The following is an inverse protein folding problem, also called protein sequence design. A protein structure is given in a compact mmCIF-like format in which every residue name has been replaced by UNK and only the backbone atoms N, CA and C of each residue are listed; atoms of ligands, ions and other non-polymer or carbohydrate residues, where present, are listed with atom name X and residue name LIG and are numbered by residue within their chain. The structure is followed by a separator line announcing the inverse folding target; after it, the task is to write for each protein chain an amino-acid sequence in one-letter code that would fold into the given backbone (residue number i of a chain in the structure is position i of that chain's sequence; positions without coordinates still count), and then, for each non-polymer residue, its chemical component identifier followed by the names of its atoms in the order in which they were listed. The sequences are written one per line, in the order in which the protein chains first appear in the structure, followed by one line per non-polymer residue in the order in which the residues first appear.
data_IF_456591501760
#
_entry.id   IF_456591501760
#
_cell.length_a   1.000
_cell.length_b   1.000
_cell.length_c   1.000
_cell.angle_alpha   90.00
_cell.angle_beta   90.00
_cell.angle_gamma   90.00
#
_symmetry.space_group_name_H-M   'P 1'
#
loop_
_entity.id
_entity.type
_entity.pdbx_description
1 polymer ?
#
# COMPACT_ATOMS: atom_id res chain seq x y z
N UNK A 1 14.70 16.06 -2.24
CA UNK A 1 13.22 16.46 -3.11
C UNK A 1 12.36 16.79 -1.74
N UNK A 2 12.30 18.71 -1.83
CA UNK A 2 11.35 18.99 -0.77
C UNK A 2 10.17 19.28 -1.53
N UNK A 3 9.00 18.99 -1.01
CA UNK A 3 7.60 19.46 -1.41
C UNK A 3 7.06 19.90 -0.62
N UNK A 4 7.72 21.29 -0.34
CA UNK A 4 6.91 22.40 0.65
C UNK A 4 6.69 23.52 -0.16
N UNK A 5 5.51 24.29 0.93
CA UNK A 5 4.95 25.43 0.26
C UNK A 5 4.40 26.28 1.40
N UNK A 6 4.65 27.47 1.31
CA UNK A 6 4.02 28.53 2.87
C UNK A 6 2.45 28.63 2.52
N UNK A 7 1.63 28.36 3.17
CA UNK A 7 0.69 28.96 3.15
C UNK A 7 0.39 30.05 3.31
N UNK A 8 -0.43 31.04 2.95
CA UNK A 8 -0.94 32.42 3.45
C UNK A 8 -0.86 33.04 4.65
N UNK A 9 -0.98 31.93 5.68
CA UNK A 9 -1.08 32.23 7.01
C UNK A 9 0.06 31.73 7.74
N UNK A 10 1.17 31.38 6.75
CA UNK A 10 2.69 31.27 7.57
C UNK A 10 2.73 29.25 7.85
N UNK A 11 1.72 28.96 7.72
CA UNK A 11 1.73 27.58 7.85
C UNK A 11 2.47 26.93 6.92
N UNK A 12 3.15 25.72 6.94
CA UNK A 12 3.79 24.56 5.94
C UNK A 12 2.49 23.80 5.34
N UNK A 13 2.31 24.26 4.14
CA UNK A 13 1.81 23.50 3.39
C UNK A 13 2.41 22.35 2.38
N UNK A 14 2.39 21.07 2.53
CA UNK A 14 3.12 20.34 1.71
C UNK A 14 2.23 20.02 0.42
N UNK A 15 2.93 20.24 -0.84
CA UNK A 15 2.26 20.18 -2.36
C UNK A 15 3.09 18.87 -2.60
N UNK A 16 2.28 17.99 -2.97
CA UNK A 16 2.96 16.91 -4.15
C UNK A 16 3.13 17.29 -5.89
N UNK A 17 4.19 16.92 -6.48
CA UNK A 17 4.05 17.46 -7.55
C UNK A 17 3.03 16.67 -8.41
N UNK A 18 2.30 17.22 -9.26
CA UNK A 18 1.09 16.64 -10.43
C UNK A 18 1.63 15.33 -10.64
N UNK A 19 2.64 15.11 -11.45
CA UNK A 19 4.06 14.57 -12.43
C UNK A 19 3.77 13.65 -10.82
N UNK A 20 3.91 13.23 -9.79
CA UNK A 20 4.09 12.36 -8.80
C UNK A 20 2.76 11.70 -8.71
N UNK A 21 1.87 12.43 -8.37
CA UNK A 21 0.24 11.99 -8.12
C UNK A 21 -0.22 10.78 -8.83
N UNK A 22 0.03 11.81 -10.57
CA UNK A 22 -0.46 11.14 -11.67
C UNK A 22 0.39 9.44 -11.87
N UNK A 23 1.82 9.36 -11.41
CA UNK A 23 2.90 8.24 -11.34
C UNK A 23 2.23 7.01 -10.19
N UNK A 24 2.19 7.80 -8.96
CA UNK A 24 1.22 6.52 -8.24
C UNK A 24 0.07 6.34 -8.11
N UNK A 25 -1.09 7.13 -8.92
CA UNK A 25 -2.21 6.68 -9.58
C UNK A 25 -2.19 5.72 -10.60
N UNK A 26 -1.19 5.77 -11.38
CA UNK A 26 -1.08 4.65 -12.43
C UNK A 26 -0.21 3.54 -11.98
N UNK A 27 -0.11 2.85 -10.84
CA UNK A 27 0.68 2.31 -10.32
C UNK A 27 -0.54 0.86 -9.63
N UNK A 28 -0.73 -0.50 -9.86
CA UNK A 28 -1.67 -1.42 -8.97
C UNK A 28 -1.57 -1.53 -7.93
N UNK A 29 -0.57 -0.85 -7.53
CA UNK A 29 -1.03 -0.82 -6.13
C UNK A 29 -1.27 0.66 -5.59
N UNK A 30 -1.95 0.55 -4.13
CA UNK A 30 -1.97 1.54 -3.39
C UNK A 30 -1.52 2.49 -2.72
N UNK A 31 -1.36 3.48 -2.54
CA UNK A 31 0.07 4.34 -2.03
C UNK A 31 -0.65 5.52 -0.81
N UNK A 32 0.32 5.83 -0.02
CA UNK A 32 0.35 6.46 1.13
C UNK A 32 1.84 6.78 1.50
N UNK A 33 1.80 8.51 1.36
CA UNK A 33 2.85 9.33 1.97
C UNK A 33 2.77 10.13 2.61
N UNK A 34 4.08 9.66 4.24
CA UNK A 34 3.23 10.20 5.86
C UNK A 34 4.80 10.97 5.79
N UNK A 35 4.19 11.99 6.81
CA UNK A 35 5.70 12.70 7.44
C UNK A 35 5.65 12.51 8.98
N UNK A 36 7.05 12.84 8.88
CA UNK A 36 7.14 11.94 10.67
C UNK A 36 5.76 12.23 11.82
N UNK A 37 5.61 11.58 12.71
CA UNK A 37 4.45 11.56 13.39
C UNK A 37 3.24 10.26 12.80
N UNK A 38 3.56 9.75 12.03
CA UNK A 38 2.69 9.27 10.37
C UNK A 38 1.75 10.42 10.06
N UNK A 39 1.44 11.64 9.90
CA UNK A 39 0.90 12.39 9.30
C UNK A 39 0.41 12.13 7.94
N UNK A 40 -0.48 11.75 7.64
CA UNK A 40 -0.97 11.06 6.19
C UNK A 40 -1.28 12.68 5.34
N UNK A 41 -0.28 12.85 4.26
CA UNK A 41 -0.24 13.86 3.47
C UNK A 41 -1.01 13.57 1.98
N UNK A 42 -1.17 11.99 1.72
CA UNK A 42 -1.66 11.72 0.63
C UNK A 42 -1.79 10.16 0.62
N UNK A 43 -2.88 9.74 0.21
CA UNK A 43 -3.62 8.61 -0.10
C UNK A 43 -3.92 8.42 -1.60
N UNK A 44 -3.80 7.21 -1.75
CA UNK A 44 -4.54 6.94 -3.09
C UNK A 44 -5.98 6.18 -2.96
N UNK A 45 -6.75 7.03 -3.52
CA UNK A 45 -8.53 6.63 -4.11
C UNK A 45 -8.62 5.20 -3.23
N UNK A 46 -8.19 4.01 -3.70
CA UNK A 46 -8.22 2.81 -3.16
C UNK A 46 -7.60 2.18 -2.08
N UNK A 47 -7.33 3.06 -1.34
CA UNK A 47 -6.39 2.62 -0.62
C UNK A 47 -7.65 2.73 1.09
N UNK A 48 -8.51 3.32 1.13
CA UNK A 48 -9.84 3.06 1.67
C UNK A 48 -10.19 1.69 1.84
N UNK A 49 -10.53 0.94 0.98
CA UNK A 49 -11.19 -0.41 1.22
C UNK A 49 -9.98 -1.17 1.76
N UNK A 50 -8.90 -0.80 1.73
CA UNK A 50 -7.75 -1.54 2.90
C UNK A 50 -8.39 -1.74 4.31
N UNK A 51 -8.52 -0.90 5.10
CA UNK A 51 -8.89 -0.26 6.12
C UNK A 51 -7.83 -0.20 6.98
N UNK A 52 -6.56 0.53 6.24
CA UNK A 52 -5.83 0.91 7.52
C UNK A 52 -5.60 2.37 8.00
N UNK A 53 -6.04 2.94 7.16
CA UNK A 53 -6.63 4.57 7.49
C UNK A 53 -8.18 5.01 7.63
N UNK A 54 -8.01 5.53 8.98
CA UNK A 54 -9.45 5.80 9.37
C UNK A 54 -9.58 7.43 9.70
N UNK A 55 -10.45 8.02 9.26
CA UNK A 55 -10.62 9.71 9.63
C UNK A 55 -9.06 9.90 9.79
N UNK A 56 -8.02 9.78 8.65
CA UNK A 56 -6.75 10.63 8.62
C UNK A 56 -5.99 9.96 9.48
N UNK A 57 -6.15 9.00 9.78
CA UNK A 57 -5.16 8.09 11.05
C UNK A 57 -4.66 6.79 10.53
N UNK A 58 -3.70 6.69 10.66
CA UNK A 58 -3.47 5.15 10.42
C UNK A 58 -3.80 4.10 11.43
N UNK A 59 -4.36 3.41 11.19
CA UNK A 59 -5.22 2.10 12.25
C UNK A 59 -3.92 1.03 12.25
N UNK A 60 -3.21 0.55 11.76
CA UNK A 60 -2.27 -0.45 11.56
C UNK A 60 -0.73 -0.53 12.33
N UNK A 61 -0.62 -0.88 13.92
CA UNK A 61 0.42 -1.00 14.86
C UNK A 61 1.50 -1.26 13.28
N UNK A 62 1.22 -2.76 12.91
CA UNK A 62 2.58 -3.10 12.20
C UNK A 62 2.74 -2.28 11.09
N UNK A 63 1.73 -1.49 10.46
CA UNK A 63 2.35 -0.23 9.23
C UNK A 63 2.87 0.94 10.10
N UNK A 64 2.72 1.26 11.05
CA UNK A 64 3.49 2.17 11.76
C UNK A 64 4.79 2.02 12.37
N UNK A 65 5.03 0.52 12.96
CA UNK A 65 6.33 0.28 12.71
C UNK A 65 7.50 0.17 11.91
N UNK A 66 6.51 -0.30 10.75
CA UNK A 66 7.38 -0.44 9.52
C UNK A 66 7.80 0.92 9.23
N UNK A 67 6.58 2.13 9.09
CA UNK A 67 6.84 3.38 8.54
C UNK A 67 8.18 4.20 9.31
N UNK A 68 8.19 3.55 10.64
CA UNK A 68 9.08 4.09 11.44
C UNK A 68 10.40 3.75 11.61
N UNK A 69 10.25 2.59 11.08
CA UNK A 69 12.13 1.46 10.68
C UNK A 69 12.75 2.19 9.14
N UNK A 70 11.59 2.65 8.44
CA UNK A 70 12.32 3.14 7.17
C UNK A 70 12.66 4.89 7.36
N UNK A 71 12.05 5.25 8.11
CA UNK A 71 12.16 6.74 8.28
C UNK A 71 14.26 6.57 9.50
N UNK A 72 13.72 5.60 10.47
CA UNK A 72 15.15 5.52 10.88
C UNK A 72 16.49 5.44 10.64
N UNK A 73 15.98 4.33 9.52
CA UNK A 73 17.07 3.64 8.72
C UNK A 73 17.42 4.63 7.30
N UNK A 74 16.39 5.05 6.87
CA UNK A 74 16.80 5.70 5.83
C UNK A 74 16.72 4.80 4.31
N UNK A 75 16.35 3.58 4.65
CA UNK A 75 16.26 2.26 3.81
C UNK A 75 14.94 1.93 3.46
N UNK A 76 14.51 1.20 2.33
CA UNK A 76 13.55 1.01 1.77
C UNK A 76 13.34 -0.57 2.44
N UNK A 77 12.07 -0.78 3.48
CA UNK A 77 11.86 -2.02 3.72
C UNK A 77 10.45 -2.70 3.29
N UNK A 78 10.35 -3.66 3.02
CA UNK A 78 9.54 -4.76 2.93
C UNK A 78 9.06 -5.13 4.14
N UNK A 79 7.72 -5.71 4.07
CA UNK A 79 6.65 -6.39 5.24
C UNK A 79 5.21 -7.04 4.36
N UNK A 80 4.39 -7.45 5.31
CA UNK A 80 3.28 -7.87 5.35
C UNK A 80 2.33 -7.25 6.63
N UNK A 81 1.39 -6.93 6.67
CA UNK A 81 0.33 -6.06 7.43
C UNK A 81 -0.58 -6.94 7.34
N UNK A 82 -1.14 -7.84 8.40
CA UNK A 82 -2.54 -8.02 8.14
C UNK A 82 -3.59 -6.69 9.04
N UNK A 83 -4.75 -7.39 8.34
CA UNK A 83 -5.66 -6.12 8.46
C UNK A 83 -6.75 -7.53 8.43
N UNK A 84 -7.76 -6.36 9.62
CA UNK A 84 -9.29 -7.64 9.56
C UNK A 84 -9.97 -6.94 9.08
N UNK A 85 -10.51 -8.15 8.26
CA UNK A 85 -11.68 -8.07 7.04
C UNK A 85 -12.78 -7.87 7.37
N UNK A 86 -13.20 -6.60 8.27
CA UNK A 86 -14.78 -6.58 8.37
C UNK A 86 -15.20 -6.80 9.78
N UNK A 87 -16.17 -6.32 10.63
CA UNK A 87 -16.29 -6.03 12.29
C UNK A 87 -16.33 -7.24 12.90
N UNK A 88 -16.51 -8.46 12.00
CA UNK A 88 -17.33 -9.08 13.10
C UNK A 88 -16.45 -10.77 12.61
N UNK A 89 -15.08 -11.18 13.10
CA UNK A 89 -14.93 -12.56 12.51
C UNK A 89 -14.56 -13.03 10.82
N UNK A 90 -14.79 -12.26 10.15
CA UNK A 90 -14.62 -12.46 9.02
C UNK A 90 -13.18 -12.66 8.02
N UNK A 91 -12.43 -12.94 8.70
CA UNK A 91 -10.68 -13.39 8.52
C UNK A 91 -9.98 -12.09 8.65
N UNK A 92 -8.85 -12.53 8.58
CA UNK A 92 -7.74 -11.06 7.71
C UNK A 92 -7.60 -11.02 6.31
N UNK A 93 -6.71 -9.53 6.01
CA UNK A 93 -6.77 -9.95 5.11
C UNK A 93 -4.88 -9.38 4.96
N UNK A 94 -4.19 -10.21 4.29
CA UNK A 94 -2.48 -9.95 4.09
C UNK A 94 -2.22 -8.47 3.08
N UNK A 95 -1.47 -7.84 3.31
CA UNK A 95 -1.36 -6.38 2.59
C UNK A 95 0.16 -6.40 2.55
N UNK A 96 0.41 -6.85 1.37
CA UNK A 96 2.33 -6.57 1.28
C UNK A 96 2.81 -5.00 1.35
N UNK A 97 3.48 -4.68 1.52
CA UNK A 97 3.87 -3.07 1.88
C UNK A 97 5.26 -3.44 1.40
N UNK A 98 5.78 -2.30 0.48
CA UNK A 98 6.97 -1.71 0.43
C UNK A 98 7.13 -0.34 0.86
N UNK A 99 8.16 -0.03 1.81
CA UNK A 99 7.91 1.51 2.00
C UNK A 99 9.49 1.75 2.13
N UNK A 100 9.63 3.43 1.26
CA UNK A 100 10.64 3.69 0.75
C UNK A 100 10.49 5.20 1.18
N UNK A 101 12.25 5.46 2.19
CA UNK A 101 11.97 7.18 2.41
C UNK A 101 12.23 8.01 0.75
N UNK A 102 11.07 9.19 0.68
CA UNK A 102 11.65 10.16 -0.15
C UNK A 102 12.69 10.98 -0.04
N UNK A 103 12.57 11.84 1.36
CA UNK A 103 14.18 12.68 1.50
C UNK A 103 14.30 12.20 2.91
N UNK A 104 15.30 13.71 3.59
CA UNK A 104 15.81 13.18 4.26
C UNK A 104 15.79 14.07 5.96
N UNK A 105 13.92 14.19 5.11
CA UNK A 105 12.92 15.19 6.70
C UNK A 105 12.44 14.34 6.88
N UNK A 106 12.07 12.81 6.52
CA UNK A 106 11.83 12.05 7.30
C UNK A 106 10.05 11.94 6.17
N UNK A 107 10.26 12.12 5.27
CA UNK A 107 9.05 11.56 4.53
C UNK A 107 8.60 10.41 3.82
N UNK A 108 8.14 10.04 3.90
CA UNK A 108 8.13 8.33 3.69
C UNK A 108 6.80 7.70 2.67
N UNK A 109 6.72 7.13 1.51
CA UNK A 109 6.25 6.51 0.45
C UNK A 109 6.06 4.54 1.02
N UNK A 110 4.94 4.80 1.38
CA UNK A 110 4.36 3.25 1.19
C UNK A 110 3.31 2.78 -0.13
N UNK A 111 3.82 1.84 -0.68
CA UNK A 111 2.83 0.97 -1.55
C UNK A 111 2.08 -0.61 -0.76
N UNK A 112 1.26 -0.65 -0.96
CA UNK A 112 0.34 -1.42 -0.55
C UNK A 112 0.04 -2.58 -1.31
N UNK A 113 0.00 -3.57 -1.51
CA UNK A 113 -1.30 -4.69 -2.08
C UNK A 113 -2.05 -5.83 -1.24
N UNK A 114 -2.75 -6.23 -2.05
CA UNK A 114 -3.64 -6.96 -1.38
C UNK A 114 -3.11 -8.28 -1.58
N UNK A 115 -2.49 -8.75 -1.16
CA UNK A 115 -1.40 -9.86 -1.50
C UNK A 115 -2.79 -11.54 -1.40
N UNK A 116 -3.96 -11.02 -0.57
CA UNK A 116 -4.98 -12.47 -0.22
C UNK A 116 -5.92 -12.56 -2.02
N UNK A 117 -5.86 -11.35 -2.17
CA UNK A 117 -6.48 -11.43 -3.94
C UNK A 117 -5.66 -12.20 -4.63
N UNK A 118 -4.00 -11.30 -4.37
CA UNK A 118 -3.37 -11.64 -5.54
C UNK A 118 -3.11 -13.12 -5.85
N UNK A 119 -3.23 -13.72 -4.30
CA UNK A 119 -2.84 -15.24 -4.21
C UNK A 119 -4.26 -16.17 -4.63
N UNK A 120 -5.43 -15.60 -4.50
CA UNK A 120 -6.51 -16.07 -5.03
C UNK A 120 -6.87 -15.55 -6.52
N UNK A 121 -6.39 -15.31 -7.05
CA UNK A 121 -6.17 -14.93 -8.69
C UNK A 121 -5.60 -15.60 -9.56
N UNK A 122 -4.12 -16.00 -8.57
CA UNK A 122 -3.39 -17.20 -8.45
C UNK A 122 -3.90 -18.31 -8.95
N UNK A 123 -4.67 -18.76 -7.78
CA UNK A 123 -5.05 -19.92 -7.52
C UNK A 123 -6.02 -20.27 -9.18
N UNK A 124 -7.08 -19.36 -9.16
CA UNK A 124 -7.72 -19.74 -10.22
C UNK A 124 -7.04 -19.46 -11.51
N UNK A 125 -6.00 -18.95 -11.94
CA UNK A 125 -5.29 -18.85 -12.96
C UNK A 125 -4.85 -20.62 -13.06
N UNK A 126 -4.16 -21.38 -11.94
CA UNK A 126 -3.40 -22.51 -11.82
C UNK A 126 -4.54 -23.41 -11.75
N UNK A 127 -5.80 -23.56 -11.59
CA UNK A 127 -6.91 -24.48 -11.24
C UNK A 127 -7.27 -24.41 -12.65
N UNK A 128 -7.49 -23.17 -13.27
CA UNK A 128 -8.05 -23.04 -15.11
C UNK A 128 -6.72 -24.06 -15.96
N UNK A 129 -5.63 -23.31 -15.64
CA UNK A 129 -4.70 -24.22 -16.75
C UNK A 129 -4.68 -25.55 -16.39
N UNK A 130 -4.66 -26.02 -15.67
CA UNK A 130 -4.54 -27.77 -15.08
C UNK A 130 -5.98 -28.15 -15.37
N UNK A 131 -7.01 -27.09 -15.61
CA UNK A 131 -8.20 -28.13 -15.81
C UNK A 131 -8.28 -27.95 -17.64
N UNK A 132 -7.81 -26.69 -17.97
CA UNK A 132 -7.76 -26.75 -19.77
C UNK A 132 -6.55 -28.12 -19.91
N UNK A 133 -5.30 -28.31 -19.51
CA UNK A 133 -4.25 -29.43 -19.74
C UNK A 133 -4.94 -30.53 -19.70
N UNK A 134 -5.73 -31.16 -18.64
CA UNK A 134 -6.34 -32.26 -18.55
C UNK A 134 -6.98 -32.48 -19.10
N UNK A 135 -8.06 -31.71 -20.04
CA UNK A 135 -9.24 -31.58 -21.13
C UNK A 135 -8.28 -32.12 -22.03
N UNK A 136 -7.26 -31.63 -22.72
CA UNK A 136 -6.38 -32.04 -23.90
C UNK A 136 -5.58 -32.61 -23.84
N UNK A 137 -5.60 -33.28 -22.84
CA UNK A 137 -4.93 -34.66 -22.47
C UNK A 137 -5.91 -35.92 -22.84
N UNK A 138 -6.76 -35.74 -22.58
CA UNK A 138 -7.49 -36.68 -22.15
C UNK A 138 -8.35 -37.10 -23.46
N UNK A 139 -8.05 -37.88 -23.95
CA UNK A 139 -8.45 -38.12 -25.06
C UNK A 139 -8.81 -38.57 -25.75
N UNK A 140 -8.20 -38.75 -26.07
CA UNK A 140 -8.04 -39.31 -27.44
C UNK A 140 -7.73 -40.16 -27.17
N UNK A 141 -8.39 -41.15 -26.87
CA UNK A 141 -7.75 -42.46 -27.19
C UNK A 141 -8.23 -42.94 -26.42
#
# INVERSE_FOLDING_TARGET
MKFRKEGSDGTEVFELPDSLIKALNSLETESLIVLPGEVVIFQSPGLASFGVIKEGKIQSDELIALLRVVRRTNETHRGEVEIARGPIGEGRRSIKVSSTPLNDEGMVLALLSDESEARRIDAVRRDFVANVSHELKTPIG
#
